data_IF_864994540588
#
_entry.id   IF_864994540588
#
_cell.length_a   1.000
_cell.length_b   1.000
_cell.length_c   1.000
_cell.angle_alpha   90.00
_cell.angle_beta   90.00
_cell.angle_gamma   90.00
#
_symmetry.space_group_name_H-M   'P 1'
#
loop_
_entity.id
_entity.type
_entity.pdbx_description
1 polymer ?
#
# COMPACT_ATOMS: atom_id res chain seq x y z
N UNK A 1 14.00 -3.23 -2.84
CA UNK A 1 12.65 -2.57 -2.85
C UNK A 1 11.09 -3.47 -2.27
N UNK A 2 11.09 -2.96 -1.71
CA UNK A 2 9.22 -3.72 -1.32
C UNK A 2 8.35 -3.88 -1.92
N UNK A 3 7.47 -5.04 -1.97
CA UNK A 3 6.24 -4.59 -2.92
C UNK A 3 5.23 -4.86 -1.66
N UNK A 4 4.15 -3.98 -2.15
CA UNK A 4 2.83 -4.17 -1.58
C UNK A 4 1.68 -4.27 -2.72
N UNK A 5 0.56 -5.32 -2.76
CA UNK A 5 -0.27 -5.44 -3.48
C UNK A 5 -1.70 -5.34 -2.94
N UNK A 6 -2.46 -4.12 -3.40
CA UNK A 6 -3.59 -3.45 -2.34
C UNK A 6 -4.93 -4.09 -3.24
N UNK A 7 -5.84 -3.84 -2.44
CA UNK A 7 -7.70 -4.07 -2.97
C UNK A 7 -8.15 -5.77 -3.08
N UNK A 8 -7.04 -6.67 -2.28
CA UNK A 8 -7.32 -7.96 -2.12
C UNK A 8 -8.69 -8.64 -1.38
N UNK A 9 -9.56 -9.12 -2.69
CA UNK A 9 -11.00 -9.52 -1.86
C UNK A 9 -11.66 -10.75 -2.21
N UNK A 10 -10.34 -11.70 -2.41
CA UNK A 10 -10.19 -13.11 -2.84
C UNK A 10 -9.02 -13.96 -1.86
N UNK A 11 -9.58 -15.34 -1.44
CA UNK A 11 -8.36 -15.93 -1.20
C UNK A 11 -7.63 -16.54 -2.10
N UNK A 12 -8.00 -17.00 -3.09
CA UNK A 12 -7.27 -17.30 -4.14
C UNK A 12 -5.79 -16.30 -4.78
N UNK A 13 -6.62 -15.37 -4.47
CA UNK A 13 -5.14 -13.85 -4.71
C UNK A 13 -4.34 -14.00 -3.58
N UNK A 14 -4.44 -14.03 -2.28
CA UNK A 14 -3.89 -14.07 -0.95
C UNK A 14 -3.01 -15.56 -1.13
N UNK A 15 -3.51 -16.42 -1.83
CA UNK A 15 -2.43 -17.73 -1.86
C UNK A 15 -1.39 -17.49 -2.90
N UNK A 16 -1.98 -16.47 -4.45
CA UNK A 16 -0.93 -16.34 -5.30
C UNK A 16 0.35 -15.62 -4.63
N UNK A 17 0.25 -14.31 -4.14
CA UNK A 17 1.05 -13.51 -3.29
C UNK A 17 1.69 -14.20 -2.36
N UNK A 18 1.18 -14.85 -1.66
CA UNK A 18 2.64 -15.75 -0.74
C UNK A 18 3.22 -16.59 -1.80
N UNK A 19 2.74 -16.99 -2.74
CA UNK A 19 4.07 -17.86 -3.88
C UNK A 19 5.11 -17.03 -4.31
N UNK A 20 4.28 -15.71 -4.79
CA UNK A 20 5.47 -15.09 -4.63
C UNK A 20 6.36 -14.16 -4.01
N UNK A 21 6.07 -14.68 -2.77
CA UNK A 21 6.46 -13.59 -1.24
C UNK A 21 6.18 -12.18 -1.33
N UNK A 22 5.00 -12.10 -1.67
CA UNK A 22 5.03 -10.05 -2.01
C UNK A 22 5.10 -10.11 -0.18
N UNK A 23 5.73 -9.18 0.04
CA UNK A 23 6.30 -8.06 1.75
C UNK A 23 4.68 -7.94 1.70
N UNK A 24 3.48 -7.37 1.36
CA UNK A 24 2.51 -6.41 2.05
C UNK A 24 1.29 -6.91 1.10
N UNK A 25 0.49 -7.65 2.11
CA UNK A 25 -1.07 -7.67 1.01
C UNK A 25 -2.19 -6.80 1.79
N UNK A 26 -2.88 -6.24 1.25
CA UNK A 26 -3.62 -4.96 1.61
C UNK A 26 -5.29 -5.17 1.46
N UNK A 27 -5.59 -5.24 2.25
CA UNK A 27 -7.55 -5.06 2.56
C UNK A 27 -7.57 -3.71 2.86
N UNK A 28 -8.88 -3.44 2.17
CA UNK A 28 -9.41 -2.43 1.74
C UNK A 28 -10.97 -2.54 2.77
N UNK A 29 -10.76 -1.23 4.02
CA UNK A 29 -11.70 -1.69 4.22
C UNK A 29 -12.91 -0.29 4.43
N UNK A 30 -12.01 0.65 3.71
CA UNK A 30 -13.13 2.20 3.21
C UNK A 30 -14.61 2.04 2.59
N UNK A 31 -15.33 2.41 3.24
CA UNK A 31 -16.66 2.33 3.03
C UNK A 31 -17.06 2.95 0.69
N UNK A 32 -16.22 3.67 0.85
CA UNK A 32 -16.57 4.08 -0.73
C UNK A 32 -15.91 3.13 -2.20
N UNK A 33 -14.47 2.00 -1.52
CA UNK A 33 -13.89 1.39 -2.16
C UNK A 33 -15.10 0.64 -2.88
N UNK A 34 -14.54 0.14 -4.16
CA UNK A 34 -15.02 -0.99 -4.84
C UNK A 34 -14.46 -2.52 -4.58
N UNK A 35 -13.52 -2.21 -3.75
CA UNK A 35 -12.34 -3.67 -3.10
C UNK A 35 -12.76 -3.68 -1.78
N UNK A 36 -13.97 -3.11 -1.46
CA UNK A 36 -14.24 -2.69 0.24
C UNK A 36 -14.53 -4.90 0.82
N UNK A 37 -13.85 -5.15 1.67
CA UNK A 37 -14.20 -6.31 2.17
C UNK A 37 -14.30 -6.50 3.72
N UNK A 38 -15.18 -7.45 4.70
CA UNK A 38 -15.94 -7.19 5.76
C UNK A 38 -14.58 -7.47 6.63
N UNK A 39 -14.35 -6.73 7.46
CA UNK A 39 -12.98 -6.73 8.53
C UNK A 39 -12.79 -8.37 9.17
N UNK A 40 -13.96 -9.02 9.67
CA UNK A 40 -14.10 -9.89 10.07
C UNK A 40 -13.43 -11.06 8.73
N UNK A 41 -13.91 -11.58 7.80
CA UNK A 41 -13.26 -12.02 7.07
C UNK A 41 -11.74 -11.66 6.38
N UNK A 42 -11.19 -10.49 6.41
CA UNK A 42 -9.88 -10.21 6.32
C UNK A 42 -9.21 -10.68 7.39
N UNK A 43 -9.60 -10.30 8.65
CA UNK A 43 -8.99 -10.88 9.85
C UNK A 43 -8.46 -12.55 9.92
N UNK A 44 -10.03 -13.31 9.55
CA UNK A 44 -10.13 -14.86 9.43
C UNK A 44 -8.97 -15.43 8.57
N UNK A 45 -8.86 -14.13 7.31
CA UNK A 45 -7.76 -14.69 6.22
C UNK A 45 -6.10 -14.32 6.40
N UNK A 46 -5.90 -13.31 7.67
CA UNK A 46 -4.36 -12.63 8.07
C UNK A 46 -4.87 -13.90 9.09
N UNK A 47 -5.00 -14.79 9.56
CA UNK A 47 -4.64 -15.84 10.98
C UNK A 47 -4.76 -17.04 9.91
N UNK A 48 -5.60 -17.42 8.76
CA UNK A 48 -5.51 -18.82 8.18
C UNK A 48 -4.50 -18.58 7.44
N UNK A 49 -3.76 -17.62 6.58
CA UNK A 49 -2.91 -17.52 6.04
C UNK A 49 -1.37 -17.55 6.66
N UNK A 50 -1.05 -17.04 7.98
CA UNK A 50 -0.45 -16.33 8.82
C UNK A 50 0.49 -15.06 8.30
N UNK A 51 -0.27 -14.09 7.61
CA UNK A 51 -0.03 -12.82 7.04
C UNK A 51 0.31 -11.88 8.35
N UNK A 52 0.39 -12.12 9.80
CA UNK A 52 1.04 -11.47 10.66
C UNK A 52 2.40 -10.47 10.27
N UNK A 53 1.88 -9.17 10.64
CA UNK A 53 3.32 -8.11 9.83
C UNK A 53 3.22 -8.07 8.17
N UNK A 54 2.94 -8.81 7.09
CA UNK A 54 2.46 -8.80 5.75
C UNK A 54 1.31 -7.82 5.71
N UNK A 55 -0.29 -7.86 6.96
CA UNK A 55 -1.06 -7.34 6.46
C UNK A 55 -1.61 -6.29 6.65
N UNK A 56 -1.93 -5.45 5.30
CA UNK A 56 -1.90 -4.08 5.72
C UNK A 56 -3.97 -3.25 5.55
N UNK A 57 -4.11 -3.26 6.65
CA UNK A 57 -5.65 -2.78 6.69
C UNK A 57 -5.41 -1.61 5.79
N UNK A 58 -6.27 -0.71 5.07
CA UNK A 58 -7.02 0.04 4.59
C UNK A 58 -7.93 0.91 5.42
N UNK A 59 -7.71 1.92 6.40
CA UNK A 59 -8.56 2.27 7.54
C UNK A 59 -8.93 3.79 6.87
N UNK A 60 -10.23 4.61 7.54
CA UNK A 60 -10.70 5.63 8.09
C UNK A 60 -10.44 5.53 9.76
N UNK A 61 -9.60 7.02 9.84
CA UNK A 61 -9.35 6.85 11.68
C UNK A 61 -10.86 7.42 12.08
N UNK A 62 -11.90 8.00 11.20
CA UNK A 62 -13.07 8.00 12.17
C UNK A 62 -14.03 6.81 11.96
N UNK A 63 -13.84 5.82 11.37
CA UNK A 63 -14.45 4.77 11.01
C UNK A 63 -14.50 3.29 12.36
N UNK A 64 -15.10 2.41 13.17
CA UNK A 64 -15.02 1.78 14.07
C UNK A 64 -13.75 0.89 14.02
N UNK A 65 -13.70 0.59 12.46
CA UNK A 65 -12.60 -0.53 11.86
C UNK A 65 -11.13 -0.42 12.65
N UNK A 66 -10.74 1.26 12.51
CA UNK A 66 -9.22 1.90 12.96
C UNK A 66 -9.60 1.45 14.81
N UNK A 67 -10.70 1.58 15.34
CA UNK A 67 -10.53 1.45 16.63
C UNK A 67 -10.27 -0.24 17.32
N UNK A 68 -10.84 -0.76 16.37
CA UNK A 68 -10.78 -2.54 16.53
C UNK A 68 -9.49 -2.73 16.44
N UNK A 69 -8.51 -1.75 15.06
CA UNK A 69 -7.49 -2.40 14.75
C UNK A 69 -6.27 -1.79 15.40
N UNK A 70 -6.15 -0.34 15.76
CA UNK A 70 -4.95 0.21 15.92
C UNK A 70 -4.43 0.26 17.44
N UNK A 71 -5.26 -1.04 18.27
CA UNK A 71 -4.54 -1.63 19.52
C UNK A 71 -4.01 -2.91 19.24
N UNK A 72 -3.63 -3.81 17.83
CA UNK A 72 -3.63 -4.89 17.26
C UNK A 72 -2.11 -4.89 16.54
N UNK A 73 -1.11 -4.81 17.13
CA UNK A 73 0.28 -4.97 16.96
C UNK A 73 0.63 -5.76 15.74
N UNK A 74 -0.20 -7.16 15.85
CA UNK A 74 0.05 -8.00 14.66
C UNK A 74 -0.16 -7.50 13.00
N UNK A 75 0.14 -6.26 13.03
CA UNK A 75 -1.52 -5.89 11.72
C UNK A 75 -0.78 -4.65 11.41
N UNK A 76 -0.20 -3.95 10.29
CA UNK A 76 -0.16 -2.44 9.22
C UNK A 76 -1.64 -2.14 9.15
N UNK A 77 -1.10 -0.14 9.17
CA UNK A 77 -1.95 0.23 9.03
C UNK A 77 -1.91 1.04 7.79
N UNK A 78 -3.07 1.18 6.89
CA UNK A 78 -2.98 2.80 5.90
C UNK A 78 -4.09 2.94 6.21
N UNK A 79 -3.79 4.40 6.76
CA UNK A 79 -4.53 5.35 7.28
C UNK A 79 -5.55 6.85 6.82
N UNK A 80 -6.10 6.72 6.58
CA UNK A 80 -7.44 8.07 6.18
C UNK A 80 -7.94 9.09 6.91
N UNK A 81 -8.05 10.09 6.62
CA UNK A 81 -9.22 11.17 7.46
C UNK A 81 -8.53 11.17 8.68
N UNK A 82 -7.29 11.16 9.21
CA UNK A 82 -6.53 11.52 10.27
C UNK A 82 -6.59 13.53 10.21
N UNK A 83 -6.51 14.22 11.28
CA UNK A 83 -6.15 15.09 12.25
C UNK A 83 -4.38 15.24 12.34
N UNK A 84 -4.39 14.31 13.11
CA UNK A 84 -2.97 13.96 13.32
C UNK A 84 -2.57 12.57 13.32
N UNK A 85 -1.39 12.09 13.07
CA UNK A 85 -1.13 11.17 12.98
C UNK A 85 -1.14 10.23 14.30
N UNK A 86 -2.03 9.04 14.26
CA UNK A 86 -2.09 8.27 15.49
C UNK A 86 -0.96 7.93 16.10
N UNK A 87 -0.81 8.08 17.39
CA UNK A 87 0.45 6.94 18.21
C UNK A 87 -0.16 5.61 18.21
N UNK A 88 0.24 5.12 17.24
CA UNK A 88 0.04 3.39 17.31
C UNK A 88 1.57 2.91 17.09
N UNK A 89 1.44 1.10 17.78
CA UNK A 89 2.53 1.04 17.24
C UNK A 89 2.50 -0.20 15.88
N UNK A 90 1.32 -0.24 15.43
CA UNK A 90 1.53 -0.78 13.90
C UNK A 90 2.12 0.38 13.29
N UNK A 91 3.34 -0.76 11.86
CA UNK A 91 2.98 0.09 11.22
C UNK A 91 2.52 1.10 10.01
N UNK A 92 2.57 1.95 9.89
CA UNK A 92 1.71 3.04 9.23
C UNK A 92 2.07 3.07 8.02
N UNK A 93 1.01 3.15 6.96
CA UNK A 93 1.17 3.60 5.47
C UNK A 93 0.32 4.95 6.05
N UNK A 94 1.50 6.49 5.53
CA UNK A 94 0.51 7.33 5.24
C UNK A 94 0.57 8.12 4.31
N UNK A 95 -0.71 7.83 3.48
CA UNK A 95 -0.85 8.75 2.20
C UNK A 95 -0.66 10.50 2.36
N UNK A 96 0.13 10.57 1.18
CA UNK A 96 0.29 12.29 0.88
C UNK A 96 0.19 11.82 -0.53
N UNK A 97 0.81 13.65 -0.58
CA UNK A 97 0.59 13.69 -2.52
C UNK A 97 1.87 14.51 -2.69
N UNK A 98 2.23 14.81 -3.90
CA UNK A 98 4.17 14.56 -4.16
C UNK A 98 4.35 15.58 -3.65
N UNK A 99 3.75 16.91 -3.39
CA UNK A 99 4.21 18.08 -2.95
C UNK A 99 5.12 17.67 -1.35
N UNK A 100 3.91 16.79 -0.85
CA UNK A 100 4.96 16.58 0.65
C UNK A 100 6.11 15.91 0.22
N UNK A 101 6.85 15.59 -0.38
CA UNK A 101 8.19 15.25 -0.56
C UNK A 101 9.08 15.91 -0.29
N UNK A 102 8.66 17.27 -0.65
CA UNK A 102 9.64 18.82 -0.30
C UNK A 102 9.63 18.91 1.50
N UNK A 103 8.67 18.50 1.98
CA UNK A 103 8.66 18.69 3.15
C UNK A 103 9.70 17.56 3.86
N UNK A 104 10.04 16.18 3.54
CA UNK A 104 11.25 15.12 3.60
C UNK A 104 12.52 16.09 3.69
N UNK A 105 12.78 16.94 2.58
CA UNK A 105 13.89 17.40 2.85
C UNK A 105 14.35 18.79 3.79
N UNK A 106 13.65 19.15 4.60
CA UNK A 106 13.38 20.01 6.17
C UNK A 106 14.44 18.97 6.65
N UNK A 107 15.59 19.99 7.24
CA UNK A 107 16.83 19.69 8.02
C UNK A 107 16.06 18.62 9.41
N UNK A 108 15.02 19.49 9.95
CA UNK A 108 13.66 19.42 11.05
C UNK A 108 12.96 17.79 10.98
N UNK A 109 12.74 17.83 9.61
CA UNK A 109 11.55 16.22 9.50
C UNK A 109 12.16 15.14 9.79
N UNK A 110 11.62 14.44 10.91
CA UNK A 110 11.81 13.20 11.21
C UNK A 110 10.82 12.16 10.59
N UNK A 111 10.94 10.91 10.36
CA UNK A 111 10.56 10.03 9.94
C UNK A 111 10.46 8.78 11.17
N UNK A 112 9.60 8.87 12.23
CA UNK A 112 8.68 7.96 13.01
C UNK A 112 9.46 6.27 12.14
N UNK A 113 9.99 5.36 13.27
CA UNK A 113 10.74 4.40 12.41
C UNK A 113 9.71 3.70 12.16
N UNK A 114 8.17 3.41 12.41
CA UNK A 114 7.19 2.81 12.06
C UNK A 114 6.12 3.85 11.33
N UNK A 115 6.42 4.67 10.38
CA UNK A 115 5.67 5.30 9.72
C UNK A 115 6.56 5.06 8.28
N UNK A 116 5.78 4.89 6.62
CA UNK A 116 6.07 5.21 5.68
C UNK A 116 5.01 5.75 4.68
N UNK A 117 5.92 6.80 4.13
CA UNK A 117 5.05 7.93 3.29
C UNK A 117 4.56 6.79 2.13
N UNK A 118 3.31 7.12 1.56
CA UNK A 118 3.29 6.20 0.56
C UNK A 118 1.99 7.57 -0.64
N UNK A 119 3.04 7.87 -1.24
CA UNK A 119 2.90 8.90 -2.51
C UNK A 119 1.73 7.86 -3.42
N UNK A 120 0.80 8.44 -3.77
CA UNK A 120 -0.33 8.26 -4.58
C UNK A 120 -0.55 9.55 -5.91
N UNK A 121 -0.83 9.27 -6.94
CA UNK A 121 -1.89 10.02 -7.22
C UNK A 121 -3.14 10.83 -6.50
N UNK A 122 -3.20 11.71 -5.86
CA UNK A 122 -4.47 12.36 -4.81
C UNK A 122 -5.04 13.50 -5.42
N UNK A 123 -4.63 13.71 -6.61
CA UNK A 123 -5.48 14.61 -7.57
C UNK A 123 -6.70 14.21 -8.27
N UNK A 124 -7.59 13.74 -7.35
CA UNK A 124 -9.29 13.20 -7.33
C UNK A 124 -9.51 11.82 -6.89
N UNK A 125 -10.46 11.78 -5.43
CA UNK A 125 -11.00 10.48 -4.92
C UNK A 125 -9.98 9.71 -4.81
N UNK A 126 -9.88 9.40 -3.30
CA UNK A 126 -9.56 8.06 -2.93
C UNK A 126 -9.07 7.05 -3.46
N UNK A 127 -7.90 7.21 -4.00
CA UNK A 127 -6.78 6.22 -4.59
C UNK A 127 -7.42 4.65 -5.98
N UNK A 128 -6.90 4.49 -7.00
CA UNK A 128 -7.45 3.79 -7.57
C UNK A 128 -7.87 4.21 -9.14
N UNK A 129 -8.23 5.56 -9.26
CA UNK A 129 -8.60 6.19 -11.07
C UNK A 129 -7.39 5.56 -11.77
N UNK A 130 -6.48 4.69 -11.57
CA UNK A 130 -5.74 4.08 -12.48
C UNK A 130 -4.93 5.13 -13.27
N UNK A 131 -5.06 6.41 -13.18
CA UNK A 131 -4.08 7.54 -13.90
C UNK A 131 -2.46 7.69 -13.64
N UNK A 132 -1.79 7.31 -14.08
CA UNK A 132 -0.39 7.42 -13.87
C UNK A 132 0.19 8.99 -13.23
N UNK A 133 0.99 8.51 -12.31
CA UNK A 133 1.79 9.66 -11.90
C UNK A 133 3.20 10.37 -12.55
N UNK A 134 3.34 10.92 -12.74
CA UNK A 134 3.93 11.54 -13.83
C UNK A 134 5.62 11.27 -12.41
N UNK A 135 6.44 10.19 -12.85
CA UNK A 135 7.53 10.09 -11.95
C UNK A 135 8.90 10.54 -12.40
N UNK A 136 8.37 11.43 -13.68
CA UNK A 136 9.62 12.18 -13.94
C UNK A 136 10.11 13.66 -12.90
N UNK A 137 9.11 13.83 -12.48
CA UNK A 137 9.08 15.51 -12.19
C UNK A 137 8.85 14.60 -10.30
N UNK A 138 9.54 13.20 -9.94
CA UNK A 138 10.02 12.53 -8.64
C UNK A 138 11.08 13.52 -7.97
N UNK A 139 11.28 14.75 -7.53
CA UNK A 139 12.84 15.49 -7.13
C UNK A 139 13.58 14.27 -6.37
N UNK A 140 14.90 14.78 -7.10
CA UNK A 140 16.29 14.12 -6.30
C UNK A 140 16.38 13.70 -5.03
N UNK A 141 15.13 13.15 -3.95
CA UNK A 141 15.34 12.94 -2.30
C UNK A 141 16.02 11.24 -2.24
N UNK A 142 16.07 11.45 -0.97
CA UNK A 142 16.10 10.08 -0.38
C UNK A 142 14.90 9.66 -0.48
N UNK A 143 14.40 8.33 -1.01
CA UNK A 143 13.23 7.71 -1.48
C UNK A 143 13.15 6.48 -0.68
N UNK A 144 14.30 6.13 0.29
CA UNK A 144 14.43 4.96 0.82
C UNK A 144 13.29 4.76 1.97
N UNK A 145 12.31 5.75 2.09
CA UNK A 145 11.56 5.77 3.53
C UNK A 145 9.68 6.06 2.57
N UNK A 146 10.06 6.11 1.39
CA UNK A 146 8.78 6.17 0.70
C UNK A 146 8.21 4.79 -0.06
N UNK A 147 7.37 4.89 -0.36
CA UNK A 147 6.31 3.53 -0.90
C UNK A 147 5.57 4.53 -2.23
N UNK A 148 5.75 3.99 -3.57
CA UNK A 148 5.01 4.90 -4.57
C UNK A 148 4.24 4.32 -5.02
N UNK A 149 2.92 4.65 -5.11
CA UNK A 149 1.63 4.36 -5.65
C UNK A 149 1.12 4.93 -7.06
N UNK A 150 0.28 4.78 -7.38
CA UNK A 150 -0.68 5.26 -8.16
C UNK A 150 -0.43 5.05 -9.87
N UNK A 151 -1.21 4.06 -10.52
CA UNK A 151 -1.34 3.56 -11.46
C UNK A 151 -0.04 2.97 -12.26
N UNK A 152 0.73 2.63 -10.52
CA UNK A 152 1.80 1.60 -11.48
C UNK A 152 1.61 0.08 -12.41
N UNK A 153 1.88 0.00 -13.42
CA UNK A 153 2.04 -1.35 -14.32
C UNK A 153 3.10 -1.99 -14.06
N UNK A 154 3.33 -3.25 -14.84
CA UNK A 154 4.14 -3.92 -15.08
C UNK A 154 5.35 -3.44 -15.50
N UNK A 155 4.71 -2.69 -17.03
CA UNK A 155 6.19 -1.99 -17.70
C UNK A 155 7.22 -1.17 -16.89
N UNK A 156 6.42 -0.91 -15.84
CA UNK A 156 7.05 0.27 -15.03
C UNK A 156 8.01 -0.11 -13.58
N UNK A 157 7.80 -1.25 -13.65
CA UNK A 157 8.85 -2.02 -12.39
C UNK A 157 10.12 -1.87 -13.03
N UNK A 158 10.39 -2.12 -13.68
CA UNK A 158 12.30 -1.48 -14.29
C UNK A 158 12.88 -0.42 -14.17
N UNK A 159 12.06 0.69 -14.46
CA UNK A 159 12.49 1.78 -14.03
C UNK A 159 12.30 1.94 -12.26
N UNK A 160 11.15 1.89 -12.04
CA UNK A 160 11.20 1.65 -10.48
C UNK A 160 12.18 1.05 -9.28
N UNK A 161 12.58 0.15 -10.32
CA UNK A 161 14.44 -0.78 -9.23
C UNK A 161 15.64 0.36 -9.36
N UNK A 162 15.43 1.20 -10.37
CA UNK A 162 16.53 2.15 -10.23
C UNK A 162 16.43 3.02 -9.15
N UNK A 163 15.40 4.25 -8.71
CA UNK A 163 14.45 4.58 -8.07
C UNK A 163 14.98 3.74 -6.79
N UNK A 164 15.97 4.59 -5.42
CA UNK A 164 16.21 4.46 -4.25
C UNK A 164 14.44 4.27 -3.04
N UNK A 165 13.92 3.62 -3.54
CA UNK A 165 12.58 3.69 -3.02
C UNK A 165 12.21 2.45 -2.05
N UNK A 166 11.71 2.65 -0.78
CA UNK A 166 11.06 1.89 0.25
C UNK A 166 10.52 0.78 -0.62
N UNK A 167 9.33 1.45 -1.35
CA UNK A 167 8.75 0.10 -1.88
C UNK A 167 7.57 0.49 -2.98
N UNK A 168 6.99 -0.40 -3.34
CA UNK A 168 5.67 0.42 -4.42
C UNK A 168 4.45 -0.52 -4.15
N UNK A 169 3.23 0.18 -4.14
CA UNK A 169 2.27 -0.26 -3.68
C UNK A 169 1.09 -0.61 -5.33
N UNK A 170 0.76 -1.48 -5.60
CA UNK A 170 0.27 -1.86 -6.82
C UNK A 170 -0.97 -2.45 -6.79
N UNK A 171 -1.71 -1.93 -7.91
CA UNK A 171 -3.55 -2.09 -7.56
C UNK A 171 -4.14 -2.33 -8.79
N UNK A 172 -4.75 -2.08 -9.06
CA UNK A 172 -5.54 -1.67 -10.71
C UNK A 172 -5.06 -1.78 -11.86
N UNK A 173 -3.78 -2.03 -12.33
CA UNK A 173 -3.64 -2.53 -13.08
C UNK A 173 -2.72 -3.80 -13.31
N UNK A 174 -3.02 -4.56 -11.91
CA UNK A 174 -2.84 -5.93 -11.84
C UNK A 174 -3.92 -6.17 -11.47
N UNK A 175 -5.18 -5.96 -12.26
CA UNK A 175 -6.86 -6.60 -12.02
C UNK A 175 -6.99 -6.77 -13.54
N UNK A 176 -8.00 -7.60 -13.48
CA UNK A 176 -9.10 -8.11 -14.20
C UNK A 176 -9.98 -7.45 -14.64
N UNK A 177 -10.52 -7.30 -13.09
CA UNK A 177 -11.20 -6.32 -12.63
C UNK A 177 -11.47 -5.76 -11.05
N UNK A 178 -12.37 -5.00 -10.71
CA UNK A 178 -11.77 -4.16 -9.28
C UNK A 178 -12.35 -5.44 -8.39
N UNK A 179 -10.83 -5.45 -7.43
CA UNK A 179 -11.02 -6.84 -6.96
C UNK A 179 -10.39 -8.18 -7.34
N UNK A 180 -10.28 -8.16 -8.47
CA UNK A 180 -9.92 -9.86 -9.07
C UNK A 180 -8.56 -9.80 -9.63
N UNK A 181 -7.21 -9.90 -9.18
CA UNK A 181 -6.19 -9.94 -9.63
C UNK A 181 -5.81 -11.02 -10.89
N UNK A 182 -5.28 -10.40 -11.47
CA UNK A 182 -4.54 -10.92 -12.87
C UNK A 182 -3.45 -11.95 -12.72
N UNK A 183 -3.19 -13.23 -12.02
CA UNK A 183 -1.82 -14.07 -11.55
C UNK A 183 -1.35 -13.87 -12.71
N UNK A 184 -1.33 -13.88 -13.85
CA UNK A 184 -0.34 -14.00 -14.72
C UNK A 184 0.63 -12.03 -14.82
N UNK A 185 -0.34 -11.29 -14.90
CA UNK A 185 0.45 -10.10 -14.48
C UNK A 185 1.66 -10.41 -13.40
N UNK A 186 0.52 -10.62 -11.69
CA UNK A 186 1.46 -10.73 -11.04
C UNK A 186 2.53 -11.29 -10.82
N UNK A 187 3.30 -12.15 -11.88
CA UNK A 187 4.06 -13.28 -11.64
C UNK A 187 5.13 -12.25 -12.57
N UNK A 188 5.14 -10.63 -12.53
CA UNK A 188 5.71 -9.73 -13.32
C UNK A 188 6.54 -9.43 -12.11
N UNK A 189 5.77 -9.13 -11.07
CA UNK A 189 6.45 -8.54 -10.00
C UNK A 189 7.38 -8.95 -9.45
N UNK A 190 7.80 -10.45 -9.55
CA UNK A 190 8.84 -11.38 -9.14
C UNK A 190 9.91 -11.91 -9.96
N UNK A 191 9.38 -12.26 -11.52
CA UNK A 191 9.97 -12.77 -12.09
C UNK A 191 11.40 -12.32 -13.18
N UNK A 192 11.99 -11.13 -12.42
CA UNK A 192 12.84 -10.42 -12.68
C UNK A 192 14.21 -10.62 -11.86
N UNK A 193 14.30 -10.89 -11.40
CA UNK A 193 15.63 -11.35 -9.77
C UNK A 193 16.27 -12.90 -10.25
N UNK A 194 16.60 -13.30 -11.28
CA UNK A 194 17.70 -14.00 -11.39
C UNK A 194 18.25 -14.25 -12.84
#
# INVERSE_FOLDING_TARGET
MKIKVCGITREEDIVKLKELEIDFIGFNLLKESQRKVNIDWALDMTEKHQLENSSVFLVDCEEPEFHKLKNVTAHNLQIYNFREIPNVSNMLFIPVNATFLKQLEQPHFRIKENHRYLVDNMEGALGGTGEKFDWSNLPEFDLSEVMLAGGIGAEDIDFLQDLNLWGIDVNSKFEITPGQKNHNLLNSLRNKNE
#
